data_IF_370963158303
#
_entry.id   IF_370963158303
#
_cell.length_a   1.000
_cell.length_b   1.000
_cell.length_c   1.000
_cell.angle_alpha   90.00
_cell.angle_beta   90.00
_cell.angle_gamma   90.00
#
_symmetry.space_group_name_H-M   'P 1'
#
loop_
_entity.id
_entity.type
_entity.pdbx_description
1 polymer ?
#
# COMPACT_ATOMS: atom_id res chain seq x y z
N UNK A 1 1.66 -15.35 -9.61
CA UNK A 1 0.21 -14.64 -9.90
C UNK A 1 0.62 -12.85 -10.11
N UNK A 2 -0.26 -12.61 -10.95
CA UNK A 2 0.16 -10.99 -10.93
C UNK A 2 0.26 -9.98 -9.44
N UNK A 3 -0.63 -10.52 -8.78
CA UNK A 3 -0.78 -9.52 -7.65
C UNK A 3 0.52 -10.06 -6.57
N UNK A 4 1.35 -11.09 -6.56
CA UNK A 4 2.43 -11.71 -6.26
C UNK A 4 3.75 -11.30 -6.86
N UNK A 5 3.39 -11.13 -8.28
CA UNK A 5 4.56 -10.12 -9.06
C UNK A 5 5.02 -8.92 -8.51
N UNK A 6 3.59 -8.40 -8.68
CA UNK A 6 3.62 -6.85 -8.43
C UNK A 6 4.04 -6.35 -6.47
N UNK A 7 3.88 -7.32 -5.67
CA UNK A 7 4.08 -7.36 -4.74
C UNK A 7 5.94 -7.56 -4.60
N UNK A 8 6.37 -8.39 -5.12
CA UNK A 8 7.50 -8.65 -5.26
C UNK A 8 8.65 -7.19 -6.11
N UNK A 9 8.08 -6.63 -6.90
CA UNK A 9 8.38 -5.58 -7.57
C UNK A 9 8.39 -4.19 -6.33
N UNK A 10 7.44 -4.20 -5.94
CA UNK A 10 7.10 -3.29 -5.27
C UNK A 10 7.99 -2.96 -3.89
N UNK A 11 8.64 -4.73 -3.08
CA UNK A 11 9.24 -4.82 -2.08
C UNK A 11 10.69 -3.86 -2.85
N UNK A 12 10.81 -4.83 -3.73
CA UNK A 12 12.56 -4.21 -4.04
C UNK A 12 12.53 -2.68 -4.68
N UNK A 13 11.17 -1.93 -5.18
CA UNK A 13 11.50 -0.91 -4.99
C UNK A 13 10.99 0.21 -3.55
N UNK A 14 10.50 -0.41 -2.86
CA UNK A 14 10.96 0.24 -1.74
C UNK A 14 11.71 0.34 -0.88
N UNK A 15 12.86 -0.45 -1.00
CA UNK A 15 14.38 -0.77 -0.65
C UNK A 15 14.94 -0.07 -1.49
N UNK A 16 14.82 -0.06 -2.50
CA UNK A 16 15.78 1.15 -3.11
C UNK A 16 15.58 2.68 -2.87
N UNK A 17 13.96 3.00 -2.62
CA UNK A 17 13.76 4.28 -2.65
C UNK A 17 14.15 4.88 -0.85
N UNK A 18 14.03 3.62 -0.17
CA UNK A 18 14.16 4.17 1.42
C UNK A 18 15.64 4.14 1.63
N UNK A 19 16.95 3.42 0.61
CA UNK A 19 17.79 2.98 0.81
C UNK A 19 18.57 4.66 0.25
N UNK A 20 18.15 5.23 -0.30
CA UNK A 20 18.43 6.30 -0.61
C UNK A 20 18.81 7.56 0.40
N UNK A 21 18.78 7.29 1.85
CA UNK A 21 18.94 8.26 2.72
C UNK A 21 17.86 9.50 2.77
N UNK A 22 16.84 9.83 2.03
CA UNK A 22 15.90 10.71 2.11
C UNK A 22 14.93 10.68 3.38
N UNK A 23 15.11 11.70 4.15
CA UNK A 23 14.37 11.94 5.43
C UNK A 23 12.75 12.32 5.15
N UNK A 24 12.93 13.27 3.66
CA UNK A 24 11.24 13.63 3.49
C UNK A 24 10.65 12.07 2.79
N UNK A 25 11.08 11.29 2.13
CA UNK A 25 10.58 10.48 1.55
C UNK A 25 10.21 9.33 2.97
N UNK A 26 11.48 9.10 4.05
CA UNK A 26 10.70 8.70 5.10
C UNK A 26 9.57 8.43 5.82
N UNK A 27 9.61 9.56 6.09
CA UNK A 27 8.06 10.25 6.36
C UNK A 27 7.27 10.34 5.85
N UNK A 28 7.53 10.17 4.75
CA UNK A 28 5.57 9.98 3.96
C UNK A 28 5.34 8.48 3.67
N UNK A 29 7.06 7.46 3.72
CA UNK A 29 5.62 6.35 4.10
C UNK A 29 5.80 5.88 5.43
N UNK A 30 6.33 6.58 6.22
CA UNK A 30 5.77 6.27 7.57
C UNK A 30 4.27 6.90 8.06
N UNK A 31 4.34 8.06 7.31
CA UNK A 31 2.91 8.59 7.31
C UNK A 31 1.38 7.41 6.71
N UNK A 32 2.47 7.09 5.39
CA UNK A 32 1.00 6.40 4.39
C UNK A 32 0.62 5.18 5.52
N UNK A 33 1.68 4.56 5.88
CA UNK A 33 1.67 3.36 7.14
C UNK A 33 0.45 3.88 8.30
N UNK A 34 1.05 5.28 9.06
CA UNK A 34 0.01 5.85 9.77
C UNK A 34 -1.19 5.49 9.21
N UNK A 35 -1.47 6.35 7.86
CA UNK A 35 -2.94 6.56 7.60
C UNK A 35 -3.55 4.79 7.67
N UNK A 36 -2.82 3.51 7.62
CA UNK A 36 -3.75 2.62 7.58
C UNK A 36 -3.72 1.61 8.91
N UNK A 37 -3.32 2.48 9.81
CA UNK A 37 -3.52 1.78 11.25
C UNK A 37 -4.79 1.62 11.38
N UNK A 38 -4.97 0.88 11.96
CA UNK A 38 -6.53 0.79 12.71
C UNK A 38 -7.01 1.88 14.32
N UNK A 39 -8.10 2.66 13.56
CA UNK A 39 -8.19 3.46 14.66
C UNK A 39 -9.97 3.44 14.52
N UNK A 40 -9.95 4.91 14.42
CA UNK A 40 -12.33 4.46 14.73
C UNK A 40 -12.51 3.74 13.07
N UNK A 41 -11.59 3.32 12.50
CA UNK A 41 -12.14 2.54 11.27
C UNK A 41 -10.93 1.23 11.09
N UNK A 42 -11.14 -0.04 11.00
CA UNK A 42 -10.38 -1.09 11.44
C UNK A 42 -9.37 -0.98 9.79
N UNK A 43 -8.12 -1.91 9.83
CA UNK A 43 -7.40 -2.01 8.69
C UNK A 43 -7.80 -2.41 7.47
N UNK A 44 -9.23 -3.43 7.65
CA UNK A 44 -9.54 -3.88 6.56
C UNK A 44 -10.16 -2.84 5.91
N UNK A 45 -11.49 -2.50 6.57
CA UNK A 45 -11.90 -1.30 6.24
C UNK A 45 -11.26 0.10 5.06
N UNK A 46 -10.44 0.25 5.73
CA UNK A 46 -9.63 1.00 5.28
C UNK A 46 -8.93 1.03 4.07
N UNK A 47 -8.79 0.01 4.10
CA UNK A 47 -8.09 -1.35 2.99
C UNK A 47 -8.98 -1.14 1.78
N UNK A 48 -10.14 -1.64 1.86
CA UNK A 48 -11.58 -1.98 1.29
C UNK A 48 -11.74 -0.67 0.94
N UNK A 49 -11.58 0.56 1.65
CA UNK A 49 -11.96 1.80 0.67
C UNK A 49 -10.81 2.31 -0.44
N UNK A 50 -9.65 1.92 0.21
CA UNK A 50 -8.54 2.64 -0.88
C UNK A 50 -8.67 1.59 -2.10
N UNK A 51 -9.28 0.56 -1.97
CA UNK A 51 -9.46 -0.46 -3.47
C UNK A 51 -10.50 0.34 -4.23
N UNK A 52 -11.39 0.34 -3.96
CA UNK A 52 -12.48 1.02 -4.10
C UNK A 52 -12.07 2.50 -5.20
N UNK A 53 -11.41 3.37 -4.21
CA UNK A 53 -11.17 4.37 -4.92
C UNK A 53 -9.59 4.32 -5.78
N UNK A 54 -9.06 2.84 -5.65
CA UNK A 54 -7.73 2.70 -6.91
C UNK A 54 -8.58 2.25 -8.17
N UNK A 55 -9.52 1.54 -8.10
CA UNK A 55 -10.58 1.16 -9.14
C UNK A 55 -11.04 1.99 -9.87
N UNK A 56 -12.12 2.69 -9.04
CA UNK A 56 -12.53 4.39 -10.01
C UNK A 56 -11.44 5.40 -10.71
N UNK A 57 -10.41 5.42 -10.10
CA UNK A 57 -8.83 6.04 -10.56
C UNK A 57 -8.31 5.57 -11.59
N UNK A 58 -8.56 3.77 -11.95
CA UNK A 58 -8.16 3.22 -12.83
C UNK A 58 -6.51 3.42 -12.62
N UNK A 59 -6.11 3.44 -11.68
CA UNK A 59 -4.52 2.59 -10.70
C UNK A 59 -4.45 1.13 -10.74
N UNK A 60 -3.94 0.77 -11.89
CA UNK A 60 -3.64 -0.77 -11.46
C UNK A 60 -2.63 -1.27 -10.20
N UNK A 61 -1.16 -0.75 -10.25
CA UNK A 61 -0.74 -0.81 -9.14
C UNK A 61 -1.24 -0.54 -7.83
N UNK A 62 -1.90 0.34 -7.79
CA UNK A 62 -3.01 0.62 -6.24
C UNK A 62 -4.02 -0.44 -6.42
N UNK A 63 -4.48 -0.72 -7.34
CA UNK A 63 -5.52 -1.85 -6.97
C UNK A 63 -4.80 -3.03 -6.70
N UNK A 64 -3.74 -4.08 -7.69
CA UNK A 64 -3.26 -4.62 -6.54
C UNK A 64 -2.30 -4.47 -5.33
N UNK A 65 -2.06 -3.92 -4.81
CA UNK A 65 -1.55 -3.19 -3.49
C UNK A 65 -2.69 -3.55 -2.56
N UNK A 66 -3.84 -3.06 -3.04
CA UNK A 66 -5.00 -2.59 -1.87
C UNK A 66 -5.54 -4.19 -1.47
N UNK A 67 -5.75 -4.88 -3.39
CA UNK A 67 -5.86 -6.55 -3.20
C UNK A 67 -5.14 -7.21 -1.95
N UNK A 68 -3.99 -7.32 -2.48
CA UNK A 68 -2.89 -8.12 -1.20
C UNK A 68 -3.08 -7.41 0.43
N UNK A 69 -3.15 -5.88 0.46
CA UNK A 69 -3.15 -5.72 1.45
C UNK A 69 -4.90 -6.19 2.49
N UNK A 70 -5.94 -6.25 1.84
CA UNK A 70 -7.16 -6.82 1.89
C UNK A 70 -7.01 -8.24 2.37
N UNK A 71 -6.28 -8.87 1.64
CA UNK A 71 -6.00 -10.34 2.05
C UNK A 71 -5.39 -10.63 3.30
N UNK A 72 -4.03 -10.00 3.43
CA UNK A 72 -3.63 -10.18 4.43
C UNK A 72 -4.70 -9.71 5.71
N UNK A 73 -5.35 -9.00 5.36
CA UNK A 73 -6.17 -8.38 6.76
C UNK A 73 -7.33 -9.53 6.76
N UNK A 74 -7.88 -10.48 6.12
CA UNK A 74 -8.63 -11.50 6.13
C UNK A 74 -9.72 -10.86 5.17
#
# INVERSE_FOLDING_TARGET
DRVKEFTEFRQRMNERILGQDNQVVRRFFALDTQTYKAGKLDLKTKELLGLVASMVLRCDDCISYHIAQCKEAG
#
